data_IF_899520604552
#
_entry.id   IF_899520604552
#
_cell.length_a   1.000
_cell.length_b   1.000
_cell.length_c   1.000
_cell.angle_alpha   90.00
_cell.angle_beta   90.00
_cell.angle_gamma   90.00
#
_symmetry.space_group_name_H-M   'P 1'
#
loop_
_entity.id
_entity.type
_entity.pdbx_description
1 polymer ?
#
# COMPACT_ATOMS: atom_id res chain seq x y z
N UNK A 1 11.30 -7.43 -5.61
CA UNK A 1 10.42 -6.17 -5.28
C UNK A 1 11.97 -5.65 -5.66
N UNK A 2 12.90 -5.23 -5.56
CA UNK A 2 14.26 -5.23 -5.83
C UNK A 2 14.19 -3.90 -6.88
N UNK A 3 13.85 -4.62 -7.86
CA UNK A 3 13.54 -3.65 -9.42
C UNK A 3 12.26 -2.69 -9.18
N UNK A 4 11.45 -2.66 -8.13
CA UNK A 4 10.12 -1.90 -7.97
C UNK A 4 11.05 -0.70 -6.73
N UNK A 5 12.40 -1.23 -6.04
CA UNK A 5 12.76 -0.45 -5.07
C UNK A 5 14.17 0.93 -6.35
N UNK A 6 14.75 0.29 -6.61
CA UNK A 6 15.63 0.40 -7.72
C UNK A 6 14.90 1.68 -8.91
N UNK A 7 13.48 1.24 -9.37
CA UNK A 7 12.58 2.58 -10.26
C UNK A 7 12.41 3.74 -9.29
N UNK A 8 11.99 3.60 -7.64
CA UNK A 8 11.47 4.72 -7.08
C UNK A 8 12.79 5.26 -6.81
N UNK A 9 14.02 4.92 -6.82
CA UNK A 9 15.02 5.92 -6.09
C UNK A 9 15.85 6.51 -7.80
N UNK A 10 15.65 5.59 -9.04
CA UNK A 10 15.64 6.49 -10.54
C UNK A 10 14.49 7.60 -10.59
N UNK A 11 13.64 7.00 -10.45
CA UNK A 11 12.06 8.41 -10.25
C UNK A 11 12.79 9.66 -9.72
N UNK A 12 13.51 9.18 -8.06
CA UNK A 12 14.16 10.27 -7.26
C UNK A 12 14.97 11.45 -7.93
N UNK A 13 16.04 10.64 -8.47
CA UNK A 13 17.17 10.90 -9.00
C UNK A 13 16.82 11.87 -10.62
N UNK A 14 15.61 11.35 -11.41
CA UNK A 14 15.35 12.14 -12.73
C UNK A 14 14.41 13.23 -12.29
N UNK A 15 13.51 12.99 -11.37
CA UNK A 15 12.56 14.27 -11.25
C UNK A 15 12.67 15.08 -9.89
N UNK A 16 12.57 16.40 -10.01
CA UNK A 16 12.90 17.46 -9.00
C UNK A 16 11.91 17.49 -8.00
N UNK A 17 10.80 16.75 -8.19
CA UNK A 17 9.42 16.27 -6.92
C UNK A 17 9.04 15.10 -7.46
N UNK A 18 9.32 13.70 -6.73
CA UNK A 18 8.18 12.77 -6.69
C UNK A 18 6.56 12.99 -6.35
N UNK A 19 6.70 13.82 -5.11
CA UNK A 19 5.19 14.04 -4.70
C UNK A 19 4.39 14.52 -5.59
N UNK A 20 4.56 15.38 -6.75
CA UNK A 20 3.19 15.83 -7.68
C UNK A 20 3.20 15.00 -8.64
N UNK A 21 3.55 13.99 -8.77
CA UNK A 21 3.69 12.93 -9.99
C UNK A 21 2.39 12.28 -10.02
N UNK A 22 1.84 12.37 -11.56
CA UNK A 22 0.73 10.76 -11.42
C UNK A 22 0.89 9.56 -10.85
N UNK A 23 1.13 8.76 -9.63
CA UNK A 23 0.80 7.53 -10.04
C UNK A 23 -0.33 6.63 -10.05
N UNK A 24 0.19 5.17 -10.97
CA UNK A 24 -0.71 4.24 -11.55
C UNK A 24 0.06 2.81 -11.52
N UNK A 25 -1.32 2.13 -11.54
CA UNK A 25 -0.49 1.28 -11.71
C UNK A 25 -1.63 0.20 -13.59
N UNK A 26 -2.15 0.98 -13.66
CA UNK A 26 -3.02 0.43 -14.87
C UNK A 26 -3.95 1.99 -15.55
N UNK A 27 -4.32 1.73 -16.45
CA UNK A 27 -4.63 3.18 -17.71
C UNK A 27 -5.29 2.38 -18.93
N UNK A 28 -5.62 3.09 -19.64
CA UNK A 28 -6.33 2.67 -21.03
C UNK A 28 -5.08 2.40 -22.10
N UNK A 29 -4.17 2.52 -21.75
CA UNK A 29 -2.63 2.25 -23.03
C UNK A 29 -2.24 0.52 -22.89
N UNK A 30 -2.05 0.45 -21.29
CA UNK A 30 -1.94 -1.23 -21.00
C UNK A 30 -2.65 -2.01 -20.32
N UNK A 31 -1.94 -3.08 -20.61
CA UNK A 31 -3.04 -3.97 -20.31
C UNK A 31 -3.89 -4.57 -18.66
N UNK A 32 -4.79 -4.69 -18.13
CA UNK A 32 -5.04 -4.40 -16.96
C UNK A 32 -4.24 -5.68 -16.17
N UNK A 33 -3.97 -5.35 -15.19
CA UNK A 33 -3.15 -6.07 -13.76
C UNK A 33 -3.75 -7.55 -13.97
N UNK A 34 -5.51 -7.70 -13.73
CA UNK A 34 -6.09 -9.27 -13.83
C UNK A 34 -6.10 -9.45 -14.99
N UNK A 35 -5.62 -9.13 -15.86
CA UNK A 35 -5.37 -10.02 -17.39
C UNK A 35 -3.49 -11.08 -17.14
N UNK A 36 -3.04 -10.41 -16.27
CA UNK A 36 -1.39 -10.65 -16.06
C UNK A 36 -1.78 -11.56 -15.14
N UNK A 37 -2.57 -11.64 -13.59
CA UNK A 37 -2.95 -12.28 -13.00
C UNK A 37 -4.40 -12.04 -12.18
N UNK A 38 -4.83 -13.44 -11.68
CA UNK A 38 -6.03 -13.41 -11.02
C UNK A 38 -5.73 -13.70 -9.67
N UNK A 39 -4.78 -13.31 -9.06
CA UNK A 39 -4.42 -13.30 -7.60
C UNK A 39 -4.38 -12.22 -6.87
N UNK A 40 -5.57 -11.79 -6.04
CA UNK A 40 -5.88 -10.89 -5.16
C UNK A 40 -4.95 -10.01 -4.68
N UNK A 41 -3.85 -11.25 -3.97
CA UNK A 41 -3.07 -10.54 -3.14
C UNK A 41 -2.19 -9.83 -3.83
N UNK A 42 -2.09 -10.57 -5.00
CA UNK A 42 -1.38 -9.68 -5.92
C UNK A 42 -1.77 -7.91 -6.27
N UNK A 43 -3.02 -7.95 -6.52
CA UNK A 43 -3.67 -6.59 -7.27
C UNK A 43 -4.03 -5.92 -6.21
N UNK A 44 -3.93 -6.46 -4.53
CA UNK A 44 -4.00 -5.67 -3.42
C UNK A 44 -2.77 -4.53 -3.13
N UNK A 45 -1.66 -5.52 -3.37
CA UNK A 45 -0.47 -5.32 -2.90
C UNK A 45 -0.04 -4.03 -4.08
N UNK A 46 -0.18 -3.45 -5.69
CA UNK A 46 -0.74 -2.79 -6.60
C UNK A 46 -1.34 -1.83 -5.98
N UNK A 47 -2.58 -1.99 -5.82
CA UNK A 47 -3.58 -0.63 -5.84
C UNK A 47 -2.66 -0.01 -4.46
N UNK A 48 -2.42 -1.08 -3.26
CA UNK A 48 -1.86 -0.19 -2.06
C UNK A 48 -0.32 0.32 -2.27
N UNK A 49 0.37 -0.22 -3.43
CA UNK A 49 1.51 0.75 -3.40
C UNK A 49 0.89 2.14 -4.26
N UNK A 50 0.60 1.58 -5.22
CA UNK A 50 -0.43 3.15 -5.81
C UNK A 50 -0.83 4.24 -5.17
N UNK A 51 -1.66 3.78 -4.22
CA UNK A 51 -1.76 4.65 -3.49
C UNK A 51 -1.37 5.41 -2.07
N UNK A 52 -0.33 4.46 -1.81
CA UNK A 52 0.65 4.88 -0.50
C UNK A 52 1.96 5.13 -1.14
N UNK A 53 2.08 5.23 -1.86
CA UNK A 53 3.81 5.88 -2.62
C UNK A 53 4.07 7.41 -2.88
N UNK A 54 4.73 8.14 -3.60
CA UNK A 54 5.01 9.60 -3.68
C UNK A 54 3.39 9.55 -4.88
N UNK A 55 3.31 10.87 -4.84
CA UNK A 55 2.70 11.48 -6.12
C UNK A 55 0.86 11.39 -5.88
N UNK A 56 -0.02 11.77 -6.87
CA UNK A 56 -1.22 12.07 -6.86
C UNK A 56 -1.50 10.36 -7.26
N UNK A 57 -2.28 9.75 -6.18
CA UNK A 57 -2.83 8.10 -6.43
C UNK A 57 -3.98 8.29 -8.08
N UNK A 58 -3.96 7.53 -9.00
CA UNK A 58 -5.14 7.20 -10.21
C UNK A 58 -4.92 5.90 -9.79
N UNK A 59 -6.35 5.58 -9.57
CA UNK A 59 -7.44 4.08 -10.15
C UNK A 59 -7.64 4.53 -11.30
N UNK A 60 -7.23 3.25 -12.05
CA UNK A 60 -8.03 3.44 -13.09
C UNK A 60 -9.62 3.06 -13.55
N UNK A 61 -10.48 3.31 -13.87
CA UNK A 61 -11.92 2.68 -13.57
C UNK A 61 -11.83 1.10 -14.21
N UNK A 62 -12.27 0.59 -13.03
CA UNK A 62 -12.68 -0.90 -13.63
C UNK A 62 -11.54 -1.54 -12.77
N UNK A 63 -10.50 -1.08 -11.95
CA UNK A 63 -9.86 -1.73 -11.06
C UNK A 63 -10.37 -2.10 -9.96
N UNK A 64 -11.09 -1.31 -9.31
CA UNK A 64 -11.47 -1.64 -8.35
C UNK A 64 -12.98 -2.49 -8.24
N UNK A 65 -13.14 -2.81 -9.66
CA UNK A 65 -13.74 -4.29 -10.08
C UNK A 65 -13.06 -5.78 -10.75
N UNK A 66 -12.21 -5.28 -10.87
CA UNK A 66 -10.73 -6.62 -11.08
C UNK A 66 -10.68 -6.73 -12.37
N UNK A 67 -11.38 -5.25 -13.33
CA UNK A 67 -11.48 -6.05 -14.65
C UNK A 67 -10.55 -5.85 -15.85
N UNK A 68 -10.59 -7.31 -16.54
CA UNK A 68 -8.90 -7.68 -17.14
C UNK A 68 -8.89 -7.95 -18.17
N UNK A 69 -9.23 -6.78 -19.14
CA UNK A 69 -9.07 -6.75 -20.40
C UNK A 69 -7.50 -6.56 -20.61
N UNK A 70 -7.23 -7.70 -21.61
CA UNK A 70 -5.77 -7.73 -22.04
C UNK A 70 -4.95 -6.91 -22.88
N UNK A 71 -5.76 -6.00 -23.95
CA UNK A 71 -5.00 -5.28 -25.12
C UNK A 71 -5.94 -3.87 -25.39
N UNK A 72 -5.78 -3.16 -25.81
CA UNK A 72 -6.50 -2.04 -26.44
C UNK A 72 -7.61 -2.49 -27.83
N UNK A 73 -8.26 -2.56 -27.75
CA UNK A 73 -9.50 -1.82 -26.86
C UNK A 73 -10.65 -2.37 -25.66
N UNK A 74 -10.08 -3.56 -25.38
CA UNK A 74 -10.32 -4.60 -24.49
C UNK A 74 -9.83 -4.33 -23.18
N UNK A 75 -9.27 -3.72 -22.67
CA UNK A 75 -8.56 -3.03 -21.38
C UNK A 75 -9.75 -1.36 -21.34
N UNK A 76 -10.42 -1.55 -21.98
CA UNK A 76 -11.43 0.08 -22.05
C UNK A 76 -12.73 -0.73 -21.39
N UNK A 77 -13.16 -1.79 -20.94
CA UNK A 77 -14.27 -1.96 -20.53
C UNK A 77 -15.28 -0.90 -19.46
N UNK A 78 -16.43 -1.09 -20.26
CA UNK A 78 -17.36 -0.58 -19.21
C UNK A 78 -17.48 -0.19 -17.95
N UNK A 79 -17.85 0.90 -17.79
CA UNK A 79 -17.97 1.02 -15.99
C UNK A 79 -19.05 0.47 -15.22
N UNK A 80 -20.35 0.12 -16.31
CA UNK A 80 -21.57 -0.42 -15.85
C UNK A 80 -21.62 -2.13 -16.08
N UNK A 81 -20.44 -2.61 -16.22
CA UNK A 81 -20.48 -4.06 -16.53
C UNK A 81 -20.48 -5.04 -15.18
N UNK A 82 -19.91 -4.41 -14.13
CA UNK A 82 -19.83 -4.62 -13.06
C UNK A 82 -21.21 -4.56 -12.45
N UNK A 83 -22.61 -3.66 -12.73
CA UNK A 83 -23.36 -2.98 -12.04
C UNK A 83 -23.19 -2.41 -11.04
N UNK A 84 -21.46 -1.65 -11.11
CA UNK A 84 -21.35 -0.76 -10.04
C UNK A 84 -20.85 -1.61 -8.51
N UNK A 85 -20.81 -2.72 -9.00
CA UNK A 85 -20.30 -3.50 -7.32
C UNK A 85 -20.23 -2.54 -6.39
N UNK A 86 -20.55 -2.25 -5.24
CA UNK A 86 -19.84 -1.75 -3.61
C UNK A 86 -19.22 -2.87 -3.10
N UNK A 87 -19.55 -4.06 -3.31
CA UNK A 87 -19.34 -5.21 -2.56
C UNK A 87 -17.96 -6.28 -3.00
N UNK A 88 -17.29 -5.73 -3.91
CA UNK A 88 -16.54 -5.97 -4.76
C UNK A 88 -15.08 -6.04 -3.69
N UNK A 89 -14.42 -7.05 -3.89
CA UNK A 89 -13.22 -7.12 -2.55
C UNK A 89 -12.40 -6.15 -3.12
N UNK A 90 -12.11 -5.98 -4.30
CA UNK A 90 -11.03 -4.52 -4.03
C UNK A 90 -11.84 -2.86 -4.45
N UNK A 91 -12.92 -2.70 -4.13
CA UNK A 91 -13.70 -1.82 -4.02
C UNK A 91 -13.20 -1.61 -2.88
N UNK A 92 -13.89 -2.19 -1.69
CA UNK A 92 -13.71 -2.24 -0.47
C UNK A 92 -12.09 -2.04 -0.28
N UNK A 93 -11.33 -2.67 -0.56
CA UNK A 93 -9.81 -2.30 -0.69
C UNK A 93 -9.44 -1.05 -0.85
N UNK A 94 -9.65 -0.83 -1.68
CA UNK A 94 -9.21 0.73 -2.01
C UNK A 94 -9.92 1.67 -1.84
N UNK A 95 -11.10 1.10 -1.25
CA UNK A 95 -11.34 2.62 -0.32
C UNK A 95 -10.89 2.67 1.04
N UNK A 96 -10.66 1.32 1.34
CA UNK A 96 -9.73 1.37 3.03
C UNK A 96 -8.08 1.79 2.48
N UNK A 97 -7.53 1.70 2.14
CA UNK A 97 -6.23 2.42 1.61
C UNK A 97 -6.38 3.54 1.93
N UNK A 98 -7.31 4.27 0.42
CA UNK A 98 -7.41 5.36 0.41
C UNK A 98 -8.22 6.65 1.87
N UNK A 99 -8.92 5.61 2.74
CA UNK A 99 -8.89 6.26 3.86
C UNK A 99 -7.96 6.30 4.85
N UNK A 100 -7.06 5.04 4.87
CA UNK A 100 -5.51 5.17 5.59
C UNK A 100 -4.84 6.54 4.90
N UNK A 101 -4.55 6.99 3.86
CA UNK A 101 -3.86 7.78 3.15
C UNK A 101 -4.61 8.90 3.54
N UNK A 102 -5.53 9.64 3.38
CA UNK A 102 -6.24 10.38 3.79
C UNK A 102 -6.56 10.89 5.17
N UNK A 103 -6.17 10.10 6.03
CA UNK A 103 -6.15 9.79 7.65
C UNK A 103 -4.49 10.44 8.05
N UNK A 104 -3.23 9.95 7.15
CA UNK A 104 -2.48 10.17 7.17
C UNK A 104 -1.99 11.71 6.72
N UNK A 105 -2.64 12.34 5.26
CA UNK A 105 -2.75 13.36 5.29
C UNK A 105 -3.55 14.71 6.23
N UNK A 106 -4.26 14.30 7.01
CA UNK A 106 -4.51 14.87 7.96
C UNK A 106 -4.20 15.37 9.33
N UNK A 107 -3.35 14.10 9.24
CA UNK A 107 -2.58 14.16 10.64
C UNK A 107 -1.16 14.74 10.46
N UNK A 108 -0.72 14.19 9.40
CA UNK A 108 0.08 15.20 9.04
C UNK A 108 0.58 16.31 7.79
N UNK A 109 0.85 16.89 8.24
CA UNK A 109 0.73 18.19 7.27
C UNK A 109 1.77 17.99 5.82
N UNK A 110 3.22 17.52 6.50
CA UNK A 110 4.50 16.90 6.06
C UNK A 110 4.03 15.47 4.99
N UNK A 111 3.18 14.73 5.30
CA UNK A 111 2.60 13.29 4.90
C UNK A 111 2.93 13.44 3.03
N UNK A 112 1.98 14.65 2.47
CA UNK A 112 2.15 14.68 0.95
C UNK A 112 3.11 14.91 0.58
N UNK A 113 4.27 16.10 1.19
CA UNK A 113 5.68 16.28 0.66
C UNK A 113 6.87 15.50 1.26
N UNK A 114 6.44 14.50 1.89
CA UNK A 114 7.45 13.82 2.68
C UNK A 114 7.79 12.67 1.41
N UNK A 115 8.99 12.58 0.82
CA UNK A 115 8.92 11.56 0.35
C UNK A 115 9.49 10.31 0.65
N UNK A 116 8.64 9.01 0.00
CA UNK A 116 8.87 7.78 0.62
C UNK A 116 9.99 7.18 0.24
N UNK A 117 10.51 6.12 1.19
CA UNK A 117 11.73 5.71 1.40
C UNK A 117 11.72 4.40 0.88
N UNK A 118 12.34 3.49 0.13
CA UNK A 118 12.61 1.82 0.44
C UNK A 118 13.71 1.32 1.40
N UNK A 119 12.76 1.57 2.45
CA UNK A 119 13.68 1.03 3.80
C UNK A 119 14.63 -0.34 3.66
N UNK A 120 14.08 -1.01 3.56
CA UNK A 120 14.05 -2.67 2.80
C UNK A 120 13.68 -3.30 1.54
N UNK A 121 14.33 -4.11 1.27
CA UNK A 121 13.81 -4.93 -0.05
C UNK A 121 14.83 -6.41 -0.28
N UNK A 122 14.09 -6.87 -0.92
CA UNK A 122 14.48 -8.02 -1.46
C UNK A 122 13.84 -8.32 -2.80
N UNK A 123 14.19 -9.57 -3.23
CA UNK A 123 13.44 -10.36 -4.54
C UNK A 123 11.79 -10.31 -4.20
N UNK A 124 11.30 -10.53 -2.81
CA UNK A 124 9.86 -10.73 -2.90
C UNK A 124 9.21 -9.67 -1.78
N UNK A 125 10.10 -8.89 -0.77
CA UNK A 125 9.18 -7.98 -0.21
C UNK A 125 10.22 -6.31 -0.41
N UNK A 126 9.50 -5.50 -0.25
CA UNK A 126 9.55 -4.39 -0.64
C UNK A 126 8.59 -3.50 0.93
N UNK A 127 9.72 -2.70 1.70
CA UNK A 127 9.22 -1.87 2.92
C UNK A 127 9.08 -0.37 2.27
N UNK A 128 8.36 0.28 2.49
CA UNK A 128 8.29 1.80 2.30
C UNK A 128 8.14 2.19 3.62
N UNK A 129 9.24 3.15 3.89
CA UNK A 129 8.70 4.48 4.82
C UNK A 129 7.69 6.00 4.37
N UNK A 130 7.01 6.21 4.73
CA UNK A 130 6.81 7.34 4.66
C UNK A 130 5.76 8.38 5.67
N UNK A 131 7.08 8.91 6.04
CA UNK A 131 6.81 9.97 7.61
C UNK A 131 6.53 8.68 8.52
N UNK A 132 5.23 8.75 9.35
CA UNK A 132 5.27 7.92 10.35
C UNK A 132 4.76 6.52 9.66
N UNK A 133 3.85 6.28 8.69
CA UNK A 133 3.70 5.13 7.56
C UNK A 133 4.27 4.12 7.41
N UNK A 134 4.33 2.84 7.49
CA UNK A 134 5.35 1.55 6.75
C UNK A 134 4.85 0.97 6.33
N UNK A 135 5.03 0.59 4.90
CA UNK A 135 4.23 -0.13 4.19
C UNK A 135 4.85 -1.28 4.18
N UNK A 136 4.28 -2.24 3.87
CA UNK A 136 5.17 -3.49 3.55
C UNK A 136 3.99 -4.74 2.62
N UNK A 137 4.76 -4.41 1.23
CA UNK A 137 4.67 -5.23 0.52
C UNK A 137 5.11 -6.80 -0.55
N UNK A 138 4.21 -7.62 -0.66
CA UNK A 138 5.10 -8.82 -1.17
C UNK A 138 4.57 -9.30 -2.65
N UNK A 139 5.67 -9.53 -3.11
CA UNK A 139 4.83 -10.08 -5.18
C UNK A 139 4.91 -11.62 -4.90
N UNK A 140 4.51 -12.36 -3.65
CA UNK A 140 4.75 -13.85 -3.25
C UNK A 140 2.55 -13.94 -3.47
N UNK A 141 2.43 -13.61 -3.93
CA UNK A 141 0.58 -13.76 -4.08
C UNK A 141 0.08 -14.87 -3.08
N UNK A 142 -0.75 -14.78 -3.24
CA UNK A 142 -1.92 -15.80 -1.99
C UNK A 142 -1.38 -17.12 -1.46
N UNK A 143 -0.86 -17.76 -2.68
CA UNK A 143 0.01 -18.78 -2.08
C UNK A 143 1.33 -18.65 -1.31
N UNK A 144 1.68 -17.72 -0.90
CA UNK A 144 2.89 -17.28 -0.37
C UNK A 144 3.40 -17.86 0.82
N UNK A 145 4.22 -18.61 1.17
CA UNK A 145 4.41 -19.20 2.55
C UNK A 145 4.66 -17.80 3.76
N UNK A 146 4.07 -18.22 4.71
CA UNK A 146 4.19 -17.28 6.07
C UNK A 146 5.79 -16.82 6.51
N UNK A 147 6.32 -16.01 7.20
CA UNK A 147 7.21 -15.79 7.27
C UNK A 147 7.23 -14.48 8.82
N UNK A 148 8.09 -14.15 9.19
CA UNK A 148 8.09 -12.64 10.05
C UNK A 148 9.61 -12.65 9.83
N UNK A 149 9.31 -11.28 9.32
CA UNK A 149 10.13 -10.25 8.97
C UNK A 149 10.65 -9.20 10.09
N UNK A 150 11.96 -8.93 10.12
CA UNK A 150 11.88 -8.35 11.82
C UNK A 150 12.49 -7.05 11.40
N UNK A 151 11.70 -5.34 11.35
CA UNK A 151 12.31 -4.39 10.89
C UNK A 151 12.69 -3.11 11.95
N UNK A 152 14.25 -2.88 12.02
CA UNK A 152 14.83 -2.29 12.94
C UNK A 152 14.32 -0.89 12.81
N UNK A 153 14.63 0.06 14.67
CA UNK A 153 13.88 1.43 14.25
C UNK A 153 14.87 2.10 12.89
N UNK A 154 15.90 2.13 12.47
CA UNK A 154 16.68 2.45 11.72
C UNK A 154 15.46 2.72 10.22
N UNK A 155 15.11 1.74 9.86
CA UNK A 155 14.36 1.34 9.04
C UNK A 155 12.44 1.90 8.77
N UNK A 156 12.17 1.50 10.07
CA UNK A 156 10.88 2.39 10.25
C UNK A 156 10.87 3.63 11.18
N UNK A 157 11.29 4.13 12.05
CA UNK A 157 11.81 5.22 12.47
C UNK A 157 11.00 5.20 13.94
N UNK A 158 10.21 3.92 14.31
CA UNK A 158 9.78 3.46 15.45
C UNK A 158 10.34 3.75 16.38
N UNK A 159 9.77 3.91 17.45
CA UNK A 159 10.57 3.90 19.18
C UNK A 159 10.08 2.85 19.70
N UNK A 160 11.16 2.52 21.22
CA UNK A 160 11.08 1.25 21.79
C UNK A 160 9.12 0.99 22.61
N UNK A 161 8.81 0.13 22.55
CA UNK A 161 7.63 -0.10 22.80
C UNK A 161 6.58 0.96 22.46
N UNK A 162 6.13 0.96 21.29
CA UNK A 162 5.58 1.94 20.34
C UNK A 162 3.96 1.40 20.12
N UNK A 163 3.51 1.66 20.65
CA UNK A 163 1.86 0.94 19.91
C UNK A 163 1.45 1.31 19.02
N UNK A 164 1.41 0.24 17.90
CA UNK A 164 1.31 0.91 16.34
C UNK A 164 -0.16 -0.39 16.03
N UNK A 165 -0.70 0.35 14.77
CA UNK A 165 -1.84 -0.78 14.00
C UNK A 165 -1.44 -1.04 12.67
N UNK A 166 -1.78 -2.27 12.68
CA UNK A 166 -1.41 -2.61 11.50
C UNK A 166 -3.21 -2.57 11.13
N UNK A 167 -3.02 -1.61 10.17
CA UNK A 167 -4.62 -0.54 9.59
C UNK A 167 -5.03 -1.14 9.09
N UNK A 168 -4.69 -2.15 7.67
CA UNK A 168 -5.71 -3.16 7.25
C UNK A 168 -6.10 -4.34 7.52
N UNK A 169 -5.84 -4.92 8.75
CA UNK A 169 -6.22 -5.64 9.31
C UNK A 169 -7.09 -5.53 10.80
N UNK A 170 -6.70 -4.11 11.25
CA UNK A 170 -7.22 -3.33 12.73
C UNK A 170 -6.52 -4.46 13.70
N UNK A 171 -5.10 -5.26 13.49
CA UNK A 171 -4.66 -5.90 14.27
C UNK A 171 -3.22 -4.58 15.24
N UNK A 172 -3.66 -4.63 16.55
CA UNK A 172 -2.95 -3.98 17.44
C UNK A 172 -1.30 -4.85 17.23
N UNK A 173 -0.20 -3.71 17.43
CA UNK A 173 1.51 -4.37 17.66
C UNK A 173 1.54 -3.37 17.87
N UNK A 174 2.91 -3.93 18.94
CA UNK A 174 3.92 -3.27 19.50
C UNK A 174 5.14 -3.54 19.40
N UNK A 175 6.19 -2.52 19.04
CA UNK A 175 7.70 -2.53 19.18
C UNK A 175 8.19 -3.63 20.13
N UNK A 176 9.29 -3.98 19.90
CA UNK A 176 10.65 -4.30 20.93
C UNK A 176 11.29 -3.08 22.02
N UNK A 177 11.60 -3.80 22.77
CA UNK A 177 12.55 -2.81 23.94
C UNK A 177 13.19 -2.04 22.88
N UNK A 178 13.40 -2.43 22.05
CA UNK A 178 15.05 -1.71 21.29
C UNK A 178 14.16 -1.16 19.75
N UNK A 179 12.88 -0.77 19.67
CA UNK A 179 12.60 -0.16 18.67
C UNK A 179 11.86 -1.25 17.38
N UNK A 180 12.48 -2.36 17.81
CA UNK A 180 12.24 -3.39 16.52
C UNK A 180 10.58 -3.63 15.94
N UNK A 181 9.99 -4.08 15.16
CA UNK A 181 8.70 -4.49 14.71
C UNK A 181 9.27 -5.54 13.87
N UNK A 182 8.33 -6.70 14.87
CA UNK A 182 8.20 -8.07 14.08
C UNK A 182 7.12 -8.03 12.99
N UNK A 183 6.89 -8.08 12.11
CA UNK A 183 5.88 -8.09 10.80
C UNK A 183 5.55 -9.53 10.30
N UNK A 184 4.27 -10.29 10.65
CA UNK A 184 3.64 -11.34 10.24
C UNK A 184 3.15 -11.26 8.87
N UNK A 185 4.09 -11.77 7.99
CA UNK A 185 3.76 -11.80 7.02
C UNK A 185 2.70 -13.19 6.60
N UNK A 186 1.92 -13.41 5.45
CA UNK A 186 0.96 -14.43 5.02
C UNK A 186 0.18 -14.18 4.32
N UNK A 187 0.17 -15.16 3.11
CA UNK A 187 -0.89 -14.89 2.24
C UNK A 187 -0.52 -13.40 0.97
N UNK A 188 0.63 -13.75 1.07
CA UNK A 188 1.29 -12.73 0.44
C UNK A 188 0.75 -10.98 0.29
N UNK A 189 -0.59 -10.87 1.65
CA UNK A 189 -1.18 -9.61 1.44
C UNK A 189 -0.08 -8.26 2.08
N UNK A 190 0.23 -7.54 1.86
CA UNK A 190 0.75 -6.38 2.19
C UNK A 190 0.07 -5.79 3.69
N UNK A 191 1.10 -5.11 4.46
CA UNK A 191 1.22 -4.72 5.55
C UNK A 191 1.09 -3.25 5.88
N UNK A 192 0.21 -2.22 6.50
CA UNK A 192 0.32 -1.31 6.80
C UNK A 192 0.45 -0.89 8.58
N UNK A 193 1.37 -0.29 8.43
CA UNK A 193 1.57 0.28 10.01
C UNK A 193 1.52 1.68 10.49
N UNK A 194 0.70 2.03 11.31
CA UNK A 194 0.62 3.40 11.50
C UNK A 194 0.66 2.98 13.20
N UNK A 195 1.31 4.44 13.94
CA UNK A 195 1.32 4.75 15.09
C UNK A 195 0.09 5.04 15.43
N UNK A 196 -0.34 4.40 16.47
CA UNK A 196 -1.85 4.32 17.44
C UNK A 196 -2.44 4.98 17.65
N UNK A 197 -1.47 6.74 18.53
CA UNK A 197 -1.76 8.21 18.79
C UNK A 197 -2.01 9.07 17.54
N UNK A 198 -1.70 8.70 16.24
CA UNK A 198 -1.94 9.58 15.19
C UNK A 198 -3.00 9.09 14.80
N UNK A 199 -3.84 7.67 15.01
CA UNK A 199 -5.73 6.92 14.76
C UNK A 199 -6.51 7.95 15.93
N UNK A 200 -6.15 7.94 17.09
CA UNK A 200 -7.25 8.15 17.69
C UNK A 200 -8.42 8.83 17.30
N UNK A 201 -9.27 8.54 17.54
CA UNK A 201 -10.56 9.73 17.17
C UNK A 201 -10.85 10.13 15.59
N UNK A 202 -10.00 8.61 14.71
CA UNK A 202 -10.56 8.44 13.13
C UNK A 202 -11.52 7.73 12.99
N UNK A 203 -11.97 7.43 12.07
CA UNK A 203 -12.80 6.56 11.33
C UNK A 203 -11.61 5.66 10.69
N UNK A 204 -10.53 5.50 11.23
CA UNK A 204 -9.74 4.01 11.08
C UNK A 204 -9.42 3.15 12.12
N UNK A 205 -10.08 2.15 11.83
CA UNK A 205 -9.95 0.81 12.88
C UNK A 205 -10.55 1.01 14.37
N UNK A 206 -11.89 2.06 14.02
CA UNK A 206 -12.72 2.31 15.49
C UNK A 206 -12.82 1.53 16.35
N UNK A 207 -12.64 0.31 16.16
CA UNK A 207 -12.41 -0.60 17.51
C UNK A 207 -11.40 -0.85 18.80
N UNK A 208 -9.82 0.26 17.92
CA UNK A 208 -8.65 0.11 18.47
C UNK A 208 -8.83 1.64 18.72
N UNK A 209 -9.05 2.51 18.27
CA UNK A 209 -8.98 4.16 17.93
C UNK A 209 -9.92 4.64 18.51
N UNK A 210 -11.26 4.61 18.60
CA UNK A 210 -12.20 5.25 18.92
C UNK A 210 -12.49 5.78 20.36
#
# INVERSE_FOLDING_TARGET
MSELANGLEAMKSSCADTTILGSFSENHDVVRFASLTSDLSLAKNTIAFTILQDGIPIIYAGQEQHYSGGEVPYDREATWLSGYNTDAELYKWTAAVNQIRNQASYRDPAYLTYQAYATYFDSSTLVLRKSSMISVFSNQGTSGSSYTLTLPTAETGFTASQALIEVMSCTAYTTDSSGNLAVAMASGLPKVFYPLDQLTGSAVCTSLTG
#
